data_IF_936318425144
#
_entry.id   IF_936318425144
#
_cell.length_a   1.000
_cell.length_b   1.000
_cell.length_c   1.000
_cell.angle_alpha   90.00
_cell.angle_beta   90.00
_cell.angle_gamma   90.00
#
_symmetry.space_group_name_H-M   'P 1'
#
loop_
_entity.id
_entity.type
_entity.pdbx_description
1 polymer ?
#
# COMPACT_ATOMS: atom_id res chain seq x y z
N UNK A 1 -9.26 2.19 -12.45
CA UNK A 1 -8.42 1.23 -12.90
C UNK A 1 -6.76 1.62 -12.57
N UNK A 2 -6.00 0.70 -12.07
CA UNK A 2 -4.58 0.75 -12.53
C UNK A 2 -3.81 1.38 -13.68
N UNK A 3 -3.56 2.70 -14.22
CA UNK A 3 -2.91 2.70 -15.51
C UNK A 3 -1.48 3.17 -15.68
N UNK A 4 -0.82 3.57 -15.22
CA UNK A 4 0.53 4.02 -14.64
C UNK A 4 1.13 3.62 -13.17
N UNK A 5 2.34 3.81 -13.22
CA UNK A 5 3.01 3.68 -12.48
C UNK A 5 3.20 4.72 -11.30
N UNK A 6 3.08 4.05 -10.28
CA UNK A 6 2.19 4.95 -9.00
C UNK A 6 1.00 5.46 -8.45
N UNK A 7 0.13 4.92 -9.58
CA UNK A 7 -1.51 4.80 -8.92
C UNK A 7 -1.64 4.05 -8.19
N UNK A 8 -2.40 3.94 -6.94
CA UNK A 8 -2.74 2.93 -5.81
C UNK A 8 -4.25 2.85 -5.61
N UNK A 9 -4.37 1.93 -4.79
CA UNK A 9 -5.59 2.30 -3.78
C UNK A 9 -5.05 1.32 -2.92
N UNK A 10 -6.00 1.61 -1.87
CA UNK A 10 -6.39 0.28 -0.21
C UNK A 10 -7.31 0.26 -0.38
N UNK A 11 -7.66 -1.24 -0.19
CA UNK A 11 -9.09 -2.11 -0.13
C UNK A 11 -9.14 -3.19 0.81
N UNK A 12 -10.27 -3.28 1.12
CA UNK A 12 -10.09 -4.84 2.14
C UNK A 12 -10.00 -5.86 1.85
N UNK A 13 -9.04 -7.67 2.23
CA UNK A 13 -9.33 -8.16 1.92
C UNK A 13 -10.57 -9.36 1.64
N UNK A 14 -10.99 -9.69 0.37
CA UNK A 14 -12.44 -10.36 0.84
C UNK A 14 -11.93 -11.96 1.13
N UNK A 15 -11.15 -12.18 1.56
CA UNK A 15 -10.73 -13.27 2.08
C UNK A 15 -10.72 -13.40 3.23
N UNK A 16 -10.17 -12.47 3.95
CA UNK A 16 -10.00 -12.25 5.39
C UNK A 16 -10.20 -10.75 5.73
N UNK A 17 -11.09 -10.74 6.75
CA UNK A 17 -12.09 -9.68 7.82
C UNK A 17 -11.02 -8.80 8.37
N UNK A 18 -10.45 -7.59 8.48
CA UNK A 18 -9.82 -7.37 9.10
C UNK A 18 -8.09 -7.04 7.96
N UNK A 19 -8.37 -7.32 7.15
CA UNK A 19 -6.87 -7.43 6.65
C UNK A 19 -7.24 -6.34 5.39
N UNK A 20 -6.20 -5.33 5.31
CA UNK A 20 -5.88 -4.40 3.56
C UNK A 20 -5.10 -4.45 3.35
N UNK A 21 -5.03 -4.27 1.89
CA UNK A 21 -4.17 -4.44 0.77
C UNK A 21 -4.32 -3.68 0.13
N UNK A 22 -3.09 -3.02 0.30
CA UNK A 22 -2.39 -1.90 -1.04
C UNK A 22 -2.16 -2.32 -2.70
N UNK A 23 -3.10 -1.96 -3.00
CA UNK A 23 -2.85 -2.26 -4.45
C UNK A 23 -1.88 -1.25 -5.03
N UNK A 24 -0.83 -1.38 -6.07
CA UNK A 24 -0.01 -0.25 -6.66
C UNK A 24 0.53 -0.58 -7.95
N UNK A 25 1.31 0.36 -8.76
CA UNK A 25 1.22 -0.10 -9.99
C UNK A 25 2.92 0.11 -10.07
N UNK A 26 3.91 -0.60 -10.07
CA UNK A 26 5.36 -0.96 -10.71
C UNK A 26 5.49 -1.19 -11.65
N UNK A 27 6.69 -0.59 -12.21
CA UNK A 27 6.76 -1.49 -13.98
C UNK A 27 6.02 -2.08 -14.62
N UNK A 28 4.78 -1.23 -14.86
CA UNK A 28 3.63 -1.25 -15.53
C UNK A 28 2.78 -2.52 -15.17
N UNK A 29 2.91 -3.03 -13.76
CA UNK A 29 2.44 -4.54 -13.20
C UNK A 29 2.06 -4.20 -11.96
N UNK A 30 0.30 -4.70 -11.37
CA UNK A 30 -0.44 -4.35 -10.18
C UNK A 30 0.97 -5.19 -9.13
N UNK A 31 1.21 -5.09 -8.19
CA UNK A 31 1.71 -4.92 -6.66
C UNK A 31 0.37 -5.81 -5.63
N UNK A 32 0.60 -6.19 -5.14
CA UNK A 32 -0.13 -6.31 -4.10
C UNK A 32 0.46 -6.58 -2.48
N UNK A 33 0.43 -5.72 -1.56
CA UNK A 33 0.97 -5.68 -0.78
C UNK A 33 -0.26 -5.55 0.78
N UNK A 34 0.31 -6.70 1.43
CA UNK A 34 0.09 -6.58 2.57
C UNK A 34 -0.18 -5.91 3.58
N UNK A 35 -0.95 -4.93 3.85
CA UNK A 35 -0.34 -3.73 5.39
C UNK A 35 -0.52 -3.93 6.23
N UNK A 36 -1.13 -4.97 6.99
CA UNK A 36 -1.29 -5.52 8.29
C UNK A 36 -0.98 -6.80 8.36
N UNK A 37 -0.10 -7.22 9.26
CA UNK A 37 0.74 -8.18 9.70
C UNK A 37 0.20 -8.77 11.07
N UNK A 38 -0.52 -10.03 11.48
CA UNK A 38 -0.37 -10.17 12.85
C UNK A 38 -1.34 -8.81 13.22
N UNK A 39 -2.11 -8.60 12.65
CA UNK A 39 -3.10 -6.96 13.82
C UNK A 39 -2.39 -6.14 13.39
N UNK A 40 -1.22 -5.90 13.25
CA UNK A 40 -0.38 -4.87 13.14
C UNK A 40 -0.17 -4.05 11.97
N UNK A 41 -0.66 -2.74 11.46
CA UNK A 41 -0.12 -1.99 10.49
C UNK A 41 1.33 -1.63 11.02
N UNK A 42 1.50 -2.18 9.90
CA UNK A 42 3.41 -1.87 9.45
C UNK A 42 3.87 -2.18 7.88
N UNK A 43 4.76 -1.73 7.59
CA UNK A 43 6.01 -1.55 6.68
C UNK A 43 7.44 -2.70 7.04
N UNK A 44 7.93 -3.05 6.16
CA UNK A 44 9.27 -3.66 6.57
C UNK A 44 10.05 -2.95 7.85
N UNK A 45 9.94 -1.86 7.71
CA UNK A 45 11.13 -1.09 8.55
C UNK A 45 10.01 -0.20 9.36
N UNK A 46 8.20 0.13 9.40
CA UNK A 46 7.82 1.58 10.49
C UNK A 46 6.60 0.55 11.04
N UNK A 47 6.13 0.41 12.16
CA UNK A 47 4.63 0.01 12.43
C UNK A 47 4.30 1.48 12.59
N UNK A 48 2.76 1.99 12.27
CA UNK A 48 1.57 2.61 12.30
C UNK A 48 1.01 2.57 13.02
N UNK A 49 0.04 3.62 13.72
CA UNK A 49 -1.11 3.65 14.60
C UNK A 49 -2.19 3.20 13.60
N UNK A 50 -2.45 3.37 12.48
CA UNK A 50 -3.13 3.19 11.60
C UNK A 50 -2.91 3.05 9.77
N UNK A 51 -4.11 2.36 9.41
CA UNK A 51 -3.94 2.16 7.54
C UNK A 51 -3.60 3.44 6.98
N UNK A 52 -4.52 4.51 7.34
CA UNK A 52 -4.68 5.93 6.97
C UNK A 52 -2.69 6.59 7.82
N UNK A 53 -2.41 6.36 8.71
CA UNK A 53 -1.58 7.07 8.97
C UNK A 53 -0.36 6.64 8.52
N UNK A 54 -0.09 4.71 8.09
CA UNK A 54 0.88 4.99 6.93
C UNK A 54 0.37 4.83 5.55
N UNK A 55 -0.54 4.81 4.82
CA UNK A 55 -0.56 5.67 3.80
C UNK A 55 -0.24 7.41 3.52
N UNK A 56 -0.37 8.16 4.40
CA UNK A 56 -0.45 9.42 4.28
C UNK A 56 1.04 9.77 4.61
N UNK A 57 2.27 9.15 5.38
CA UNK A 57 3.17 8.91 5.98
C UNK A 57 3.96 8.43 4.33
N UNK A 58 3.50 7.70 3.74
CA UNK A 58 4.46 7.37 2.12
C UNK A 58 3.99 8.65 1.22
N UNK A 59 3.02 8.22 1.08
CA UNK A 59 2.20 9.42 0.53
C UNK A 59 2.94 11.05 0.33
N UNK A 60 2.49 11.71 1.38
CA UNK A 60 2.97 12.55 2.03
C UNK A 60 4.36 12.96 1.89
N UNK A 61 5.29 12.17 2.50
CA UNK A 61 6.64 12.47 2.53
C UNK A 61 7.44 12.17 0.99
N UNK A 62 6.86 11.30 0.59
CA UNK A 62 7.36 10.83 -1.21
C UNK A 62 7.71 9.20 -0.66
N UNK A 63 7.85 8.38 -0.06
CA UNK A 63 9.01 7.57 0.60
C UNK A 63 8.05 6.20 0.27
N UNK A 64 8.71 5.83 -0.78
CA UNK A 64 7.99 4.04 -1.35
C UNK A 64 7.77 3.68 -0.48
N UNK A 65 7.05 2.36 -0.46
CA UNK A 65 6.75 1.07 0.60
C UNK A 65 7.92 0.23 -0.18
N UNK A 66 8.70 0.09 0.45
CA UNK A 66 9.43 -0.98 0.11
C UNK A 66 9.44 -2.75 0.41
N UNK A 67 9.18 -3.80 0.25
CA UNK A 67 9.27 -5.22 0.24
C UNK A 67 10.15 -5.97 -0.21
N UNK A 68 10.60 -7.15 0.10
CA UNK A 68 11.56 -7.90 -0.51
C UNK A 68 11.25 -8.03 -2.24
N UNK A 69 10.34 -7.47 -2.88
CA UNK A 69 10.19 -7.95 -3.95
C UNK A 69 9.50 -6.55 -5.07
N UNK A 70 8.90 -5.32 -4.16
CA UNK A 70 8.27 -4.71 -5.00
C UNK A 70 9.04 -3.46 -4.14
N UNK A 71 9.00 -2.29 -4.97
CA UNK A 71 9.31 -0.42 -4.37
C UNK A 71 7.99 0.44 -5.16
N UNK A 72 6.97 0.34 -4.48
CA UNK A 72 5.61 1.14 -4.52
C UNK A 72 5.90 2.49 -4.03
N UNK A 73 5.87 3.49 -5.28
CA UNK A 73 5.42 5.04 -4.74
C UNK A 73 4.16 5.43 -4.71
N UNK A 74 4.17 5.41 -3.96
CA UNK A 74 1.91 6.33 -3.67
C UNK A 74 2.17 7.88 -4.33
N UNK A 75 1.90 7.98 -5.45
CA UNK A 75 1.46 9.28 -6.24
C UNK A 75 0.42 9.73 -6.91
N UNK A 76 -0.55 8.87 -7.32
CA UNK A 76 -1.81 8.87 -7.61
C UNK A 76 -3.01 8.08 -7.22
N UNK A 77 -3.73 8.38 -6.08
CA UNK A 77 -5.18 7.93 -5.60
C UNK A 77 -5.90 7.76 -6.36
N UNK A 78 -6.43 6.35 -6.73
CA UNK A 78 -7.39 6.09 -7.12
C UNK A 78 -8.57 5.44 -5.90
N UNK A 79 -9.52 6.56 -6.32
CA UNK A 79 -11.20 6.17 -6.23
C UNK A 79 -11.78 5.07 -6.92
N UNK A 80 -12.04 4.29 -5.94
CA UNK A 80 -13.19 3.61 -6.42
C UNK A 80 -14.55 3.67 -5.74
#
# INVERSE_FOLDING_TARGET
MLHRDGDFLVRTSANSPGQFILVGMEQGRPRHILLINEGVVQTATTKFPSVSALINYHYGNRVPISTQESVIHLTNPILK
#
